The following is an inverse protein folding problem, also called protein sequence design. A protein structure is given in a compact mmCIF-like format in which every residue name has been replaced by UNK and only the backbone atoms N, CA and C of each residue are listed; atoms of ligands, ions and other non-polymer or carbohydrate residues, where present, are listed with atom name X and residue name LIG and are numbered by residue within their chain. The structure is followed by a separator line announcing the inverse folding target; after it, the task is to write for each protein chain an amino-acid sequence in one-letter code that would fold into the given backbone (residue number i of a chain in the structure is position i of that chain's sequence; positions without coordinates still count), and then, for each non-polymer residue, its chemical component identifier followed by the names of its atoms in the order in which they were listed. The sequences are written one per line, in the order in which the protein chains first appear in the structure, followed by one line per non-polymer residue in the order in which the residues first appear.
data_IF_778673740045
#
_entry.id   IF_778673740045
#
_cell.length_a   1.000
_cell.length_b   1.000
_cell.length_c   1.000
_cell.angle_alpha   90.00
_cell.angle_beta   90.00
_cell.angle_gamma   90.00
#
_symmetry.space_group_name_H-M   'P 1'
#
loop_
_entity.id
_entity.type
_entity.pdbx_description
1 polymer ?
#
# COMPACT_ATOMS: atom_id res chain seq x y z
N UNK A 1 11.84 -35.49 12.24
CA UNK A 1 11.31 -36.84 11.78
C UNK A 1 12.12 -37.34 11.01
N UNK A 2 12.87 -38.67 11.72
CA UNK A 2 13.77 -39.47 10.50
C UNK A 2 13.02 -40.49 10.75
N UNK A 3 12.54 -41.03 9.08
CA UNK A 3 12.00 -42.07 9.01
C UNK A 3 10.15 -41.93 8.34
N UNK A 4 10.00 -41.02 8.36
CA UNK A 4 8.52 -40.73 8.04
C UNK A 4 8.32 -41.06 6.48
N UNK A 5 7.47 -41.75 6.25
CA UNK A 5 7.19 -42.09 4.43
C UNK A 5 6.22 -40.30 3.92
N UNK A 6 7.33 -40.49 2.61
CA UNK A 6 6.96 -39.10 1.80
C UNK A 6 5.67 -39.24 1.61
N UNK A 7 4.44 -38.16 1.56
CA UNK A 7 3.04 -38.41 1.15
C UNK A 7 2.33 -38.92 2.67
N UNK A 8 2.49 -39.19 3.76
CA UNK A 8 2.33 -39.79 4.72
C UNK A 8 1.46 -38.48 5.51
N UNK A 9 0.66 -38.86 6.29
CA UNK A 9 -0.19 -37.91 6.65
C UNK A 9 -0.76 -39.51 8.21
N UNK A 10 -0.49 -38.50 9.61
CA UNK A 10 -0.71 -38.98 10.56
C UNK A 10 -2.10 -38.02 11.49
N UNK A 11 -2.83 -38.14 11.73
CA UNK A 11 -4.27 -37.71 12.34
C UNK A 11 -4.38 -37.83 13.76
N UNK A 12 -4.68 -36.27 14.39
CA UNK A 12 -4.58 -36.66 15.81
C UNK A 12 -5.70 -36.18 15.97
N UNK A 13 -7.20 -36.67 17.11
CA UNK A 13 -8.63 -35.90 17.12
C UNK A 13 -8.75 -35.80 18.65
N UNK A 14 -9.29 -34.76 18.73
CA UNK A 14 -10.10 -34.13 19.59
C UNK A 14 -11.03 -33.91 19.39
N UNK A 15 -12.31 -34.11 20.86
CA UNK A 15 -13.61 -33.56 20.99
C UNK A 15 -14.18 -32.22 19.93
N UNK A 16 -13.02 -31.32 19.93
CA UNK A 16 -13.57 -29.93 19.65
C UNK A 16 -12.48 -29.74 17.97
N UNK A 17 -11.37 -30.40 17.62
CA UNK A 17 -10.60 -30.22 16.51
C UNK A 17 -9.57 -31.57 16.47
N UNK A 18 -8.91 -31.39 15.30
CA UNK A 18 -7.86 -32.54 14.56
C UNK A 18 -7.29 -31.78 13.67
N UNK A 19 -5.61 -32.41 14.34
CA UNK A 19 -4.59 -31.92 13.85
C UNK A 19 -4.42 -33.40 13.21
N UNK A 20 -3.15 -32.61 11.57
CA UNK A 20 -2.59 -33.85 10.66
C UNK A 20 -1.47 -33.13 10.51
N UNK A 21 -0.57 -34.19 10.62
CA UNK A 21 0.63 -34.21 10.69
C UNK A 21 0.98 -34.64 9.43
N UNK A 22 1.39 -33.98 8.19
CA UNK A 22 1.44 -34.50 6.48
C UNK A 22 2.88 -34.25 6.18
N UNK A 23 3.64 -34.83 5.79
CA UNK A 23 4.83 -34.96 5.04
C UNK A 23 4.55 -35.08 3.60
N UNK A 24 4.88 -33.58 3.51
CA UNK A 24 5.17 -33.31 1.41
C UNK A 24 6.19 -33.56 1.37
N UNK A 25 7.30 -34.05 1.84
CA UNK A 25 8.80 -33.90 1.02
C UNK A 25 10.06 -34.72 2.49
N UNK A 26 11.07 -34.83 1.88
CA UNK A 26 11.88 -35.50 3.30
C UNK A 26 12.49 -34.77 4.35
N UNK A 27 12.34 -34.40 5.33
CA UNK A 27 12.34 -33.43 6.09
C UNK A 27 11.73 -32.23 6.55
N UNK A 28 10.37 -32.54 5.38
CA UNK A 28 9.48 -31.00 5.89
C UNK A 28 8.26 -31.42 6.63
N UNK A 29 7.59 -31.08 7.13
CA UNK A 29 6.46 -31.29 7.91
C UNK A 29 5.52 -30.20 7.68
N UNK A 30 4.02 -30.32 7.22
CA UNK A 30 3.09 -29.37 7.62
C UNK A 30 1.98 -30.44 8.65
N UNK A 31 1.90 -29.19 9.32
CA UNK A 31 0.94 -29.47 10.62
C UNK A 31 -0.42 -28.29 10.90
N UNK A 32 -1.30 -28.45 10.11
CA UNK A 32 -2.60 -28.08 9.78
C UNK A 32 -3.74 -28.51 11.17
N UNK A 33 -4.24 -27.05 11.50
CA UNK A 33 -5.36 -27.60 12.64
C UNK A 33 -6.78 -26.98 12.17
N UNK A 34 -7.95 -28.16 12.44
CA UNK A 34 -9.08 -27.40 11.88
C UNK A 34 -10.06 -27.62 13.08
N UNK A 35 -10.85 -27.12 13.20
CA UNK A 35 -12.49 -27.35 13.81
C UNK A 35 -13.59 -27.82 13.41
N UNK A 36 -13.15 -27.36 11.92
CA UNK A 36 -14.47 -28.26 10.96
C UNK A 36 -14.21 -29.42 11.03
N UNK A 37 -12.86 -30.12 10.49
CA UNK A 37 -12.86 -31.32 9.63
C UNK A 37 -12.67 -32.28 11.19
N UNK A 38 -13.59 -33.26 10.79
CA UNK A 38 -13.74 -34.69 11.84
C UNK A 38 -13.15 -35.84 11.63
N UNK A 39 -13.15 -35.97 10.16
CA UNK A 39 -12.18 -37.03 9.47
C UNK A 39 -11.16 -37.32 9.06
N UNK A 40 -10.62 -38.38 9.05
CA UNK A 40 -9.04 -37.85 7.99
C UNK A 40 -8.91 -38.07 6.62
N UNK A 41 -9.72 -37.16 6.31
CA UNK A 41 -9.69 -37.13 5.08
C UNK A 41 -8.46 -37.23 4.11
N UNK A 42 -8.46 -37.65 3.20
CA UNK A 42 -7.30 -37.42 2.17
C UNK A 42 -7.50 -37.35 0.78
N UNK A 43 -7.24 -36.61 -0.10
CA UNK A 43 -7.36 -36.57 -1.40
C UNK A 43 -6.98 -37.59 -2.36
N UNK A 44 -8.02 -37.97 -3.29
CA UNK A 44 -7.32 -38.80 -4.57
C UNK A 44 -6.03 -38.89 -5.03
N UNK A 45 -5.31 -37.73 -5.02
CA UNK A 45 -4.18 -37.10 -6.08
C UNK A 45 -3.28 -37.79 -5.39
N UNK A 46 -2.26 -37.91 -6.01
CA UNK A 46 -1.11 -38.78 -5.96
C UNK A 46 -0.10 -38.27 -4.73
N UNK A 47 -0.13 -36.78 -4.46
CA UNK A 47 0.36 -36.47 -3.28
C UNK A 47 -0.27 -36.85 -2.14
N UNK A 48 -1.86 -37.43 -1.93
CA UNK A 48 -2.17 -37.62 -0.82
C UNK A 48 -2.47 -36.76 0.22
N UNK A 49 -2.61 -35.64 -0.53
CA UNK A 49 -2.75 -34.54 1.01
C UNK A 49 -4.05 -34.52 1.77
N UNK A 50 -4.46 -34.22 3.01
CA UNK A 50 -5.45 -34.07 3.86
C UNK A 50 -6.41 -33.08 3.12
N UNK A 51 -7.58 -33.59 3.15
CA UNK A 51 -8.55 -32.35 3.06
C UNK A 51 -7.96 -31.25 3.49
N UNK A 52 -8.30 -31.12 4.90
CA UNK A 52 -7.82 -29.90 4.93
C UNK A 52 -7.07 -28.95 4.52
N UNK A 53 -5.69 -29.72 4.42
CA UNK A 53 -4.77 -28.72 3.59
C UNK A 53 -5.11 -28.68 2.71
N UNK A 54 -5.67 -29.03 1.64
CA UNK A 54 -6.25 -28.32 0.24
C UNK A 54 -7.71 -26.90 1.06
N UNK A 55 -8.69 -27.43 1.99
CA UNK A 55 -9.42 -25.95 1.82
C UNK A 55 -8.20 -24.46 2.67
N UNK A 56 -7.31 -25.37 3.69
CA UNK A 56 -6.34 -24.27 3.80
C UNK A 56 -5.45 -23.57 2.50
N UNK A 57 -5.62 -24.14 1.73
CA UNK A 57 -4.55 -23.64 0.65
C UNK A 57 -5.30 -22.26 -0.40
N UNK A 58 -6.53 -23.25 -0.38
CA UNK A 58 -7.69 -21.84 -1.26
C UNK A 58 -8.22 -20.94 -0.36
N UNK A 59 -7.94 -20.99 1.18
CA UNK A 59 -8.73 -19.72 1.94
C UNK A 59 -6.88 -18.69 2.22
N UNK A 60 -5.97 -19.23 2.46
CA UNK A 60 -4.95 -18.52 3.06
C UNK A 60 -4.47 -17.79 2.14
N UNK A 61 -4.71 -17.88 0.72
CA UNK A 61 -4.03 -16.76 -0.23
C UNK A 61 -4.98 -15.10 -0.03
N UNK A 62 -5.84 -14.73 0.87
CA UNK A 62 -7.07 -13.83 0.32
C UNK A 62 -6.01 -12.62 1.09
N UNK A 63 -5.42 -12.55 2.37
CA UNK A 63 -4.28 -11.56 2.50
C UNK A 63 -3.63 -11.36 1.84
N UNK A 64 -2.80 -12.17 1.01
CA UNK A 64 -1.54 -11.94 0.44
C UNK A 64 -1.88 -11.29 -1.23
N UNK A 65 -2.81 -11.76 -1.42
CA UNK A 65 -3.69 -10.90 -2.82
C UNK A 65 -3.90 -9.73 -2.59
N UNK A 66 -4.57 -9.47 -1.28
CA UNK A 66 -4.95 -7.96 -1.09
C UNK A 66 -3.70 -7.51 -0.70
N UNK A 67 -2.96 -7.42 -0.08
CA UNK A 67 -1.52 -7.01 0.33
C UNK A 67 -0.50 -7.10 -1.47
N UNK A 68 -0.37 -7.73 -2.53
CA UNK A 68 -0.20 -7.54 -3.70
C UNK A 68 -0.88 -6.53 -4.64
N UNK A 69 -2.32 -6.82 -4.53
CA UNK A 69 -2.97 -5.74 -5.23
C UNK A 69 -2.90 -4.52 -4.73
N UNK A 70 -2.72 -4.37 -3.26
CA UNK A 70 -2.58 -2.81 -2.81
C UNK A 70 -1.22 -2.05 -3.09
N UNK A 71 -0.27 -3.00 -2.83
CA UNK A 71 1.13 -2.65 -3.50
C UNK A 71 1.07 -2.25 -4.59
N UNK A 72 0.31 -2.46 -5.65
CA UNK A 72 0.30 -2.42 -7.09
C UNK A 72 0.18 -0.75 -7.58
N UNK A 73 -0.83 -0.28 -6.63
CA UNK A 73 -1.38 1.17 -6.89
C UNK A 73 -1.58 2.12 -5.09
N UNK A 74 0.04 1.59 -4.81
CA UNK A 74 0.11 2.11 -3.56
C UNK A 74 0.05 3.86 -3.30
N UNK A 75 -0.78 4.64 -2.24
CA UNK A 75 -0.18 5.68 -2.25
C UNK A 75 0.80 6.25 -0.99
N UNK A 76 2.08 5.27 -0.15
CA UNK A 76 2.60 5.47 0.05
C UNK A 76 3.90 6.25 -0.21
N UNK A 77 4.24 7.13 0.80
CA UNK A 77 5.46 7.82 0.28
C UNK A 77 6.62 7.57 1.51
N UNK A 78 7.94 7.69 0.65
CA UNK A 78 9.06 7.97 1.61
C UNK A 78 8.51 9.15 3.11
N UNK A 79 8.91 8.37 4.29
CA UNK A 79 8.70 9.37 5.49
C UNK A 79 9.05 8.38 6.49
N UNK A 80 9.54 9.24 7.81
CA UNK A 80 10.21 9.16 8.80
C UNK A 80 8.77 9.06 10.07
N UNK A 81 7.73 9.18 9.67
CA UNK A 81 6.23 9.57 10.77
C UNK A 81 5.44 8.38 10.52
N UNK A 82 5.70 7.38 11.86
CA UNK A 82 4.99 6.14 11.95
C UNK A 82 3.65 6.39 11.48
N UNK A 83 3.05 7.83 11.69
CA UNK A 83 1.36 7.90 11.56
C UNK A 83 1.08 7.72 10.70
N UNK A 84 2.13 8.55 9.65
CA UNK A 84 1.97 8.62 7.89
C UNK A 84 1.64 6.77 7.26
N UNK A 85 2.80 6.24 7.42
CA UNK A 85 2.67 4.69 7.08
C UNK A 85 1.39 3.81 7.12
N UNK A 86 0.73 3.99 8.81
CA UNK A 86 -0.50 3.97 8.78
C UNK A 86 -1.94 4.60 7.81
N UNK A 87 -1.96 5.81 7.33
CA UNK A 87 -2.23 6.61 7.21
C UNK A 87 -2.41 6.49 5.47
N UNK A 88 -1.52 6.01 5.08
CA UNK A 88 -1.28 5.32 3.69
C UNK A 88 -2.08 4.60 3.49
N UNK A 89 -1.46 3.27 4.70
CA UNK A 89 -2.10 2.33 4.48
C UNK A 89 -3.55 1.58 4.66
N UNK A 90 -4.25 2.72 5.57
CA UNK A 90 -6.12 2.91 5.23
C UNK A 90 -6.19 2.92 4.03
N UNK A 91 -5.88 4.39 3.61
CA UNK A 91 -6.37 4.91 1.81
C UNK A 91 -6.20 4.01 1.16
N UNK A 92 -5.24 2.72 0.93
CA UNK A 92 -4.43 1.64 -0.07
C UNK A 92 -5.78 1.11 0.31
N UNK A 93 -6.06 0.24 1.55
CA UNK A 93 -7.43 -0.54 1.97
C UNK A 93 -8.49 -0.34 1.80
N UNK A 94 -8.89 0.84 1.80
CA UNK A 94 -10.38 1.27 1.79
C UNK A 94 -10.56 1.81 0.09
N UNK A 95 -9.56 2.08 -0.27
CA UNK A 95 -10.02 2.34 -1.86
C UNK A 95 -10.23 1.12 -2.53
N UNK A 96 -9.41 0.03 -2.40
CA UNK A 96 -9.16 -1.45 -2.64
C UNK A 96 -10.63 -1.77 -2.37
N UNK A 97 -11.36 -1.59 -0.80
CA UNK A 97 -12.55 -2.04 -0.93
C UNK A 97 -13.80 -1.74 -1.37
N UNK A 98 -13.94 -0.27 -1.27
CA UNK A 98 -14.50 0.33 -2.80
C UNK A 98 -14.31 0.22 -4.23
N UNK A 99 -13.13 -0.13 -4.38
CA UNK A 99 -13.63 -0.64 -5.76
C UNK A 99 -13.82 -2.17 -6.06
N UNK A 100 -13.75 -2.88 -5.10
CA UNK A 100 -14.73 -4.12 -5.16
C UNK A 100 -15.44 -3.90 -4.94
N UNK A 101 -16.55 -3.04 -4.45
CA UNK A 101 -17.74 -2.52 -4.13
C UNK A 101 -18.71 -2.27 -5.63
N UNK A 102 -17.66 -1.23 -6.03
CA UNK A 102 -18.45 -0.55 -7.05
C UNK A 102 -17.93 -1.56 -8.29
N UNK A 103 -17.25 -2.50 -8.55
CA UNK A 103 -16.69 -3.50 -9.57
C UNK A 103 -18.13 -4.25 -9.94
N UNK A 104 -18.63 -4.74 -9.05
CA UNK A 104 -20.25 -5.50 -9.01
C UNK A 104 -21.28 -4.43 -9.74
N UNK A 105 -21.19 -3.56 -10.00
CA UNK A 105 -21.78 -3.08 -10.88
C UNK A 105 -21.09 -3.45 -12.22
N UNK A 106 -22.27 -4.20 -13.03
CA UNK A 106 -21.64 -4.93 -14.54
C UNK A 106 -21.49 -4.08 -15.24
N UNK A 107 -22.13 -3.22 -15.24
CA UNK A 107 -22.12 -2.35 -16.97
C UNK A 107 -20.89 -1.43 -16.79
N UNK A 108 -20.45 -0.73 -15.70
CA UNK A 108 -19.84 0.31 -15.56
C UNK A 108 -18.11 -0.67 -15.99
N UNK A 109 -17.11 0.12 -17.05
CA UNK A 109 -16.13 -0.29 -17.69
C UNK A 109 -16.14 -1.60 -18.32
N UNK A 110 -17.28 -2.08 -18.27
CA UNK A 110 -17.35 -3.46 -18.80
C UNK A 110 -16.27 -4.04 -20.08
N UNK A 111 -15.58 -3.43 -20.54
CA UNK A 111 -15.00 -3.41 -22.22
C UNK A 111 -13.59 -3.20 -21.83
N UNK A 112 -13.59 -2.22 -20.65
CA UNK A 112 -11.90 -1.82 -20.34
C UNK A 112 -11.13 -2.97 -19.23
N UNK A 113 -9.49 -3.19 -20.12
CA UNK A 113 -8.80 -4.55 -19.36
C UNK A 113 -8.51 -3.39 -17.77
N UNK A 114 -8.41 -2.29 -17.87
CA UNK A 114 -7.62 -0.99 -16.63
C UNK A 114 -8.72 -0.90 -15.85
N UNK A 115 -9.68 -1.85 -15.36
CA UNK A 115 -10.97 -0.81 -14.71
C UNK A 115 -10.63 -0.93 -13.33
N UNK A 116 -9.46 -1.11 -12.38
CA UNK A 116 -8.73 -0.76 -11.42
C UNK A 116 -8.59 0.61 -10.99
N UNK A 117 -7.57 0.71 -12.10
CA UNK A 117 -6.42 2.35 -12.39
C UNK A 117 -7.67 3.22 -12.78
N UNK A 118 -9.06 2.55 -13.82
CA UNK A 118 -9.59 4.04 -14.61
C UNK A 118 -10.59 4.61 -13.28
N UNK A 119 -10.87 3.68 -12.05
CA UNK A 119 -11.54 3.88 -10.91
C UNK A 119 -10.69 4.68 -10.14
N UNK A 120 -9.66 4.39 -9.48
CA UNK A 120 -8.20 5.56 -8.78
C UNK A 120 -8.42 6.96 -9.46
N UNK A 121 -8.56 6.24 -10.95
CA UNK A 121 -8.06 7.89 -11.33
C UNK A 121 -9.59 8.84 -11.58
N UNK A 122 -10.69 8.18 -11.62
CA UNK A 122 -12.15 9.18 -11.01
C UNK A 122 -12.42 9.15 -9.89
N UNK A 123 -12.16 8.29 -9.18
CA UNK A 123 -11.82 8.91 -7.36
C UNK A 123 -11.35 9.84 -6.79
N UNK A 124 -9.73 9.89 -7.57
CA UNK A 124 -8.96 10.36 -6.59
C UNK A 124 -9.13 12.46 -7.74
N UNK A 125 -10.25 11.98 -9.09
CA UNK A 125 -10.28 13.53 -9.29
C UNK A 125 -11.76 13.79 -8.97
N UNK A 126 -12.70 12.87 -8.39
CA UNK A 126 -13.71 13.32 -7.45
C UNK A 126 -14.00 14.15 -6.21
N UNK A 127 -12.36 12.94 -5.48
CA UNK A 127 -12.50 13.89 -4.21
C UNK A 127 -11.81 15.24 -4.09
N UNK A 128 -10.37 15.49 -5.75
CA UNK A 128 -9.94 16.62 -5.73
C UNK A 128 -10.88 17.89 -6.02
N UNK A 129 -12.01 17.54 -7.51
CA UNK A 129 -12.68 18.61 -7.65
C UNK A 129 -13.12 19.79 -6.95
N UNK A 130 -14.03 19.25 -5.97
CA UNK A 130 -14.45 20.63 -4.84
C UNK A 130 -13.40 21.40 -4.08
N UNK A 131 -12.09 20.93 -4.01
CA UNK A 131 -11.30 21.80 -3.67
C UNK A 131 -10.28 22.69 -4.62
N UNK A 132 -10.74 21.76 -5.95
CA UNK A 132 -10.33 22.44 -6.93
C UNK A 132 -10.97 23.89 -7.28
N UNK A 133 -12.38 23.68 -7.28
CA UNK A 133 -13.82 24.37 -7.46
C UNK A 133 -13.07 25.87 -6.17
N UNK A 134 -13.32 25.64 -5.08
CA UNK A 134 -12.90 26.30 -4.34
C UNK A 134 -11.61 26.75 -4.11
N UNK A 135 -10.53 26.57 -4.26
CA UNK A 135 -9.43 27.38 -4.57
C UNK A 135 -9.29 28.24 -6.21
N UNK A 136 -10.16 28.21 -6.71
CA UNK A 136 -10.59 29.16 -8.13
C UNK A 136 -11.52 30.39 -7.40
N UNK A 137 -12.09 30.07 -7.10
CA UNK A 137 -12.86 31.45 -5.49
C UNK A 137 -11.56 31.93 -4.88
N UNK A 138 -10.90 31.54 -4.40
CA UNK A 138 -9.78 32.00 -3.15
C UNK A 138 -8.88 32.36 -3.93
N UNK A 139 -8.31 33.99 -3.48
CA UNK A 139 -7.54 34.63 -3.86
C UNK A 139 -6.50 34.44 -3.80
N UNK A 140 -5.64 33.77 -5.28
CA UNK A 140 -4.73 33.07 -4.98
C UNK A 140 -2.85 33.70 -4.80
N UNK A 141 -3.33 34.76 -3.59
CA UNK A 141 -2.64 35.89 -3.22
C UNK A 141 -3.37 37.05 -4.71
N UNK A 142 -4.30 37.52 -4.52
CA UNK A 142 -4.87 38.51 -5.26
C UNK A 142 -3.59 39.25 -6.13
N UNK A 143 -4.13 39.51 -7.31
CA UNK A 143 -3.43 40.35 -8.48
C UNK A 143 -3.14 41.33 -7.64
N UNK A 144 -3.78 41.89 -6.65
CA UNK A 144 -3.15 43.28 -5.78
C UNK A 144 -1.86 43.03 -5.04
N UNK A 145 -2.07 41.60 -4.43
CA UNK A 145 -0.72 41.33 -3.19
C UNK A 145 0.61 40.61 -4.60
N UNK A 146 0.23 40.57 -5.63
CA UNK A 146 1.29 40.18 -6.84
C UNK A 146 1.90 41.63 -7.49
N UNK A 147 0.79 42.57 -7.39
CA UNK A 147 1.09 44.21 -7.72
C UNK A 147 2.09 44.42 -6.69
N UNK A 148 1.86 44.35 -5.45
CA UNK A 148 2.46 45.10 -4.43
C UNK A 148 3.63 44.14 -4.18
N UNK A 149 4.01 42.82 -4.81
CA UNK A 149 5.31 42.50 -4.58
C UNK A 149 6.13 42.98 -5.93
N UNK A 150 5.42 43.20 -7.06
CA UNK A 150 6.55 44.01 -8.15
C UNK A 150 6.68 45.08 -7.86
N UNK A 151 5.82 45.78 -7.62
CA UNK A 151 6.05 47.56 -6.83
C UNK A 151 7.58 47.74 -5.84
N UNK A 152 7.08 46.59 -5.30
CA UNK A 152 8.24 46.97 -3.85
C UNK A 152 9.59 46.04 -4.58
N UNK A 153 9.59 45.26 -5.55
CA UNK A 153 10.81 44.91 -6.32
C UNK A 153 11.24 46.33 -7.29
N UNK A 154 10.03 46.68 -7.79
CA UNK A 154 10.51 47.89 -9.18
C UNK A 154 11.33 49.05 -8.24
N UNK A 155 10.21 49.05 -6.98
CA UNK A 155 11.21 50.23 -6.14
C UNK A 155 12.26 50.55 -5.45
N UNK A 156 12.81 48.73 -5.01
CA UNK A 156 14.11 48.59 -4.89
C UNK A 156 15.16 48.68 -6.19
N UNK A 157 14.75 48.26 -7.18
CA UNK A 157 16.08 48.49 -8.55
C UNK A 157 15.76 50.20 -8.95
N UNK A 158 14.85 51.04 -8.44
CA UNK A 158 15.00 52.22 -8.87
C UNK A 158 15.76 53.25 -7.61
N UNK A 159 15.97 52.27 -6.66
CA UNK A 159 16.50 53.41 -4.69
C UNK A 159 18.17 52.40 -5.32
N UNK A 160 18.46 51.88 -6.02
CA UNK A 160 20.12 51.15 -6.11
C UNK A 160 20.79 51.72 -6.76
N UNK A 161 21.05 53.11 -7.14
CA UNK A 161 22.00 53.96 -7.18
C UNK A 161 22.72 54.87 -6.51
N UNK A 162 23.05 54.75 -5.08
CA UNK A 162 24.20 54.98 -4.58
C UNK A 162 24.00 53.88 -3.03
N UNK A 163 24.64 52.71 -2.89
CA UNK A 163 25.33 52.48 -1.90
C UNK A 163 26.74 51.54 -2.16
N UNK A 164 27.50 52.07 -1.35
CA UNK A 164 29.16 51.76 -1.19
C UNK A 164 29.54 49.90 -1.30
N UNK A 165 30.12 49.66 -2.03
CA UNK A 165 31.03 48.42 -1.77
C UNK A 165 31.80 48.34 -0.57
N UNK A 166 31.29 47.48 0.82
CA UNK A 166 31.73 46.99 1.64
C UNK A 166 33.02 45.67 1.48
N UNK A 167 33.44 45.50 1.25
CA UNK A 167 34.91 44.45 1.12
C UNK A 167 34.66 43.66 2.53
N UNK A 168 34.02 42.81 2.48
CA UNK A 168 34.19 42.29 3.26
C UNK A 168 36.09 41.64 4.02
N UNK A 169 36.88 41.96 4.32
CA UNK A 169 38.04 41.87 4.81
C UNK A 169 37.86 40.74 6.02
N UNK A 170 38.03 39.71 5.73
CA UNK A 170 38.05 38.91 7.42
C UNK A 170 39.51 38.67 7.78
N UNK A 171 39.86 39.18 8.47
CA UNK A 171 41.12 39.04 9.78
C UNK A 171 41.59 37.66 10.05
N UNK A 172 42.42 37.06 9.73
CA UNK A 172 43.57 36.29 10.53
C UNK A 172 42.52 34.77 10.66
N UNK A 173 43.57 33.46 10.31
CA UNK A 173 43.81 32.75 10.89
C UNK A 173 45.12 32.16 9.84
N UNK A 174 46.27 31.73 10.29
CA UNK A 174 47.49 31.26 10.04
C UNK A 174 47.50 30.28 9.96
N UNK A 175 48.33 29.91 8.43
CA UNK A 175 48.93 28.61 8.20
C UNK A 175 49.41 27.89 9.26
N UNK A 176 49.10 26.24 9.42
CA UNK A 176 49.82 26.08 10.32
C UNK A 176 50.08 24.51 9.11
N UNK A 177 51.24 23.77 8.59
CA UNK A 177 51.95 22.87 7.81
C UNK A 177 50.52 21.50 7.70
#
# INVERSE_FOLDING_TARGET
MKNRKVTSSVFAFTEKATVVSYCPKKGKNVLPMSTMHKDADLSAREDRKPQMALDYNETKGVVDNLDKVTATYSCRRMTARWLLVIFFNIINVSTYNAFVLWSKNKDWNRRKMSRRRNFLEQLGFKLVKPHIERRLCLPRASTASATIVKDIQMETHSSGSNCRQETWQVPGLSHQK
#
